data_IF_720515386570
#
_entry.id   IF_720515386570
#
_cell.length_a   1.000
_cell.length_b   1.000
_cell.length_c   1.000
_cell.angle_alpha   90.00
_cell.angle_beta   90.00
_cell.angle_gamma   90.00
#
_symmetry.space_group_name_H-M   'P 1'
#
loop_
_entity.id
_entity.type
_entity.pdbx_description
1 polymer ?
#
# COMPACT_ATOMS: atom_id res chain seq x y z
N UNK A 1 -26.97 16.34 10.26
CA UNK A 1 -26.47 16.40 10.71
C UNK A 1 -25.24 16.09 11.01
N UNK A 2 -24.78 14.36 10.91
CA UNK A 2 -23.72 13.73 11.64
C UNK A 2 -22.43 13.69 10.45
N UNK A 3 -23.01 14.44 9.61
CA UNK A 3 -21.52 14.02 8.68
C UNK A 3 -20.88 15.11 8.27
N UNK A 4 -21.41 16.08 9.30
CA UNK A 4 -20.37 17.18 9.83
C UNK A 4 -19.08 16.94 10.70
N UNK A 5 -19.40 16.15 11.54
CA UNK A 5 -18.58 15.47 12.54
C UNK A 5 -17.69 14.52 11.77
N UNK A 6 -18.47 13.99 10.76
CA UNK A 6 -17.05 13.24 9.90
C UNK A 6 -16.21 13.39 9.44
N UNK A 7 -16.93 14.59 8.72
CA UNK A 7 -15.80 15.18 7.76
C UNK A 7 -14.61 16.20 8.53
N UNK A 8 -14.69 16.21 9.48
CA UNK A 8 -13.23 16.17 10.07
C UNK A 8 -12.81 15.38 11.19
N UNK A 9 -12.41 14.12 10.79
CA UNK A 9 -11.71 13.08 10.37
C UNK A 9 -10.84 12.49 9.22
N UNK A 10 -10.61 13.20 8.88
CA UNK A 10 -9.68 12.41 7.60
C UNK A 10 -9.25 10.87 7.91
N UNK A 11 -8.69 10.77 8.93
CA UNK A 11 -7.98 9.73 8.93
C UNK A 11 -8.69 8.10 9.01
N UNK A 12 -9.96 8.34 8.70
CA UNK A 12 -11.39 7.21 9.11
C UNK A 12 -11.94 7.52 7.92
N UNK A 13 -11.48 8.16 6.93
CA UNK A 13 -12.43 8.24 5.56
C UNK A 13 -11.31 7.56 4.93
N UNK A 14 -11.79 6.57 3.69
CA UNK A 14 -11.10 5.90 3.03
C UNK A 14 -11.39 6.48 1.59
N UNK A 15 -10.49 6.97 0.87
CA UNK A 15 -10.24 7.53 -0.39
C UNK A 15 -10.23 6.35 -1.67
N UNK A 16 -11.30 6.98 -2.79
CA UNK A 16 -10.58 5.92 -3.95
C UNK A 16 -9.33 6.16 -4.48
N UNK A 17 -8.92 5.00 -5.69
CA UNK A 17 -7.65 5.53 -6.51
C UNK A 17 -8.16 6.46 -7.18
N UNK A 18 -9.72 6.40 -7.61
CA UNK A 18 -9.53 7.49 -8.66
C UNK A 18 -9.67 9.01 -7.84
N UNK A 19 -10.06 9.33 -6.65
CA UNK A 19 -10.49 10.29 -5.82
C UNK A 19 -8.81 10.65 -5.66
N UNK A 20 -7.73 9.69 -5.13
CA UNK A 20 -6.80 10.38 -5.40
C UNK A 20 -5.70 10.98 -6.07
N UNK A 21 -6.19 9.98 -7.31
CA UNK A 21 -5.51 10.11 -8.42
C UNK A 21 -5.79 11.81 -9.14
N UNK A 22 -6.89 11.78 -8.63
CA UNK A 22 -7.77 13.44 -8.57
C UNK A 22 -7.17 14.72 -8.24
N UNK A 23 -7.37 14.14 -6.97
CA UNK A 23 -6.22 14.92 -5.77
C UNK A 23 -4.73 15.50 -6.34
N UNK A 24 -3.95 14.43 -6.43
CA UNK A 24 -2.85 14.38 -6.94
C UNK A 24 -2.70 15.98 -8.75
N UNK A 25 -3.50 15.14 -9.13
CA UNK A 25 -3.77 16.05 -10.88
C UNK A 25 -3.97 17.24 -10.14
N UNK A 26 -5.05 17.97 -9.15
CA UNK A 26 -4.95 19.27 -9.03
C UNK A 26 -4.04 19.65 -8.05
N UNK A 27 -3.21 18.99 -7.55
CA UNK A 27 -1.58 19.96 -7.32
C UNK A 27 -0.80 20.42 -8.50
N UNK A 28 -0.80 18.88 -8.83
CA UNK A 28 -0.12 19.21 -9.92
C UNK A 28 0.10 20.26 -11.01
N UNK A 29 -1.16 20.78 -11.34
CA UNK A 29 -2.11 21.78 -12.16
C UNK A 29 -1.81 22.77 -11.46
N UNK A 30 -2.04 22.96 -10.37
CA UNK A 30 -1.70 24.27 -9.27
C UNK A 30 -0.41 24.78 -9.10
N UNK A 31 0.82 23.45 -9.32
CA UNK A 31 1.85 23.78 -9.16
C UNK A 31 2.31 24.57 -11.04
N UNK A 32 1.28 23.92 -11.49
CA UNK A 32 2.01 24.34 -13.15
C UNK A 32 1.31 25.85 -13.06
N UNK A 33 0.36 26.38 -12.81
CA UNK A 33 -0.39 27.07 -12.88
C UNK A 33 0.80 28.11 -12.04
N UNK A 34 1.13 28.15 -10.97
CA UNK A 34 1.92 28.98 -9.99
C UNK A 34 3.38 28.88 -10.18
N UNK A 35 3.63 28.42 -10.91
CA UNK A 35 5.24 28.10 -11.32
C UNK A 35 5.97 27.56 -10.18
N UNK A 36 5.51 27.02 -8.87
CA UNK A 36 6.19 26.68 -7.74
C UNK A 36 5.66 25.73 -7.04
N UNK A 37 6.44 25.06 -6.26
CA UNK A 37 5.41 23.72 -5.72
C UNK A 37 4.92 24.41 -4.09
N UNK A 38 5.61 25.30 -3.68
CA UNK A 38 5.67 25.59 -2.40
C UNK A 38 4.30 25.87 -2.20
N UNK A 39 3.73 25.55 -0.74
CA UNK A 39 2.10 25.30 -0.39
C UNK A 39 1.42 24.89 -1.42
N UNK A 40 1.62 24.61 -2.53
CA UNK A 40 0.45 23.75 -3.03
C UNK A 40 -0.17 22.89 -2.68
N UNK A 41 0.25 21.84 -1.62
CA UNK A 41 -0.33 20.75 -1.24
C UNK A 41 -0.89 21.14 -0.08
N UNK A 42 -1.18 22.08 0.48
CA UNK A 42 -1.43 22.74 1.74
C UNK A 42 -2.93 23.23 0.97
N UNK A 43 -2.63 24.28 -0.05
CA UNK A 43 -3.88 24.63 -0.56
C UNK A 43 -4.84 23.24 -1.24
N UNK A 44 -4.34 22.42 -1.84
CA UNK A 44 -5.47 21.89 -2.43
C UNK A 44 -5.92 21.01 -1.42
N UNK A 45 -5.05 20.44 -0.42
CA UNK A 45 -5.72 19.58 0.87
C UNK A 45 -6.73 20.04 1.60
N UNK A 46 -6.83 21.53 1.63
CA UNK A 46 -7.90 22.89 2.27
C UNK A 46 -8.45 22.95 1.65
N UNK A 47 -8.67 22.74 0.00
CA UNK A 47 -9.81 23.45 -0.67
C UNK A 47 -11.01 22.28 -1.04
N UNK A 48 -10.03 20.81 -1.24
CA UNK A 48 -11.15 19.72 -0.99
C UNK A 48 -11.34 18.72 0.00
N UNK A 49 -10.64 19.55 1.18
CA UNK A 49 -11.34 18.65 2.58
C UNK A 49 -10.51 17.58 2.87
N UNK A 50 -9.23 17.41 2.22
CA UNK A 50 -8.73 16.17 2.54
C UNK A 50 -7.19 16.77 3.49
N UNK A 51 -6.49 15.62 4.20
CA UNK A 51 -5.72 15.45 5.07
C UNK A 51 -4.13 16.51 4.48
N UNK A 52 -3.68 17.10 4.78
CA UNK A 52 -2.41 17.46 4.39
C UNK A 52 -1.61 16.16 3.79
N UNK A 53 -0.86 15.53 4.85
CA UNK A 53 -0.56 14.38 5.10
C UNK A 53 -0.84 13.33 4.10
N UNK A 54 -1.62 13.39 3.98
CA UNK A 54 -2.68 12.17 3.27
C UNK A 54 -2.15 12.89 2.02
N UNK A 55 -2.49 13.54 1.56
CA UNK A 55 -2.50 14.14 0.49
C UNK A 55 -0.85 14.26 0.02
N UNK A 56 0.07 14.55 0.60
CA UNK A 56 1.29 14.86 0.43
C UNK A 56 2.16 13.34 0.30
N UNK A 57 1.27 12.15 0.89
CA UNK A 57 1.88 11.02 0.49
C UNK A 57 1.25 10.61 -0.72
N UNK A 58 0.30 10.77 -1.03
CA UNK A 58 -0.27 10.66 -2.70
C UNK A 58 0.53 10.86 -3.55
N UNK A 59 0.93 12.31 -3.55
CA UNK A 59 1.59 12.81 -4.51
C UNK A 59 3.12 12.17 -4.48
N UNK A 60 3.48 11.73 -3.51
CA UNK A 60 4.87 10.95 -3.35
C UNK A 60 4.53 9.89 -3.67
N UNK A 61 3.65 9.25 -3.71
CA UNK A 61 3.23 7.79 -4.51
C UNK A 61 3.32 8.10 -5.60
N UNK A 62 2.46 8.47 -6.21
CA UNK A 62 2.18 9.30 -7.29
C UNK A 62 3.45 9.43 -8.34
N UNK A 63 4.64 10.09 -7.83
CA UNK A 63 5.91 10.75 -8.53
C UNK A 63 7.28 9.12 -8.33
N UNK A 64 6.45 8.62 -7.70
CA UNK A 64 7.44 6.83 -7.61
C UNK A 64 7.04 6.38 -8.69
N UNK A 65 5.52 6.31 -8.90
CA UNK A 65 4.98 5.12 -9.41
C UNK A 65 5.20 5.73 -11.20
N UNK A 66 5.24 7.19 -10.99
CA UNK A 66 5.82 7.49 -12.42
C UNK A 66 7.27 7.80 -13.01
N UNK A 67 8.19 6.98 -11.82
CA UNK A 67 9.28 6.98 -11.97
C UNK A 67 10.09 8.46 -11.90
N UNK A 68 9.34 9.11 -11.37
CA UNK A 68 10.17 10.73 -11.17
C UNK A 68 10.84 10.33 -9.91
N UNK A 69 10.38 9.80 -8.84
CA UNK A 69 11.35 9.87 -7.76
C UNK A 69 11.42 8.37 -7.42
N UNK A 70 12.80 8.19 -6.69
CA UNK A 70 13.18 6.58 -6.10
C UNK A 70 12.25 6.39 -5.09
N UNK A 71 11.71 4.87 -4.96
CA UNK A 71 11.20 4.39 -3.89
C UNK A 71 10.53 2.92 -4.58
N UNK A 72 9.84 2.60 -4.18
CA UNK A 72 9.12 1.30 -4.02
C UNK A 72 8.01 1.53 -4.49
N UNK A 73 7.16 1.37 -5.40
CA UNK A 73 6.31 1.83 -6.42
C UNK A 73 4.84 0.29 -5.84
N UNK A 74 3.88 1.60 -6.11
CA UNK A 74 2.91 0.59 -5.50
C UNK A 74 2.63 -1.21 -6.44
N UNK A 75 3.21 -1.21 -7.34
CA UNK A 75 3.01 -2.19 -8.27
C UNK A 75 3.98 -3.15 -7.89
N UNK A 76 5.29 -2.79 -7.18
CA UNK A 76 6.12 -3.74 -6.81
C UNK A 76 5.76 -3.90 -5.09
N UNK A 77 5.20 -2.87 -4.22
CA UNK A 77 4.82 -3.09 -3.13
C UNK A 77 3.69 -4.70 -3.29
N UNK A 78 3.05 -4.58 -4.03
CA UNK A 78 1.78 -5.18 -4.44
C UNK A 78 2.49 -6.73 -4.75
N UNK A 79 3.67 -6.89 -5.56
CA UNK A 79 4.10 -7.89 -5.80
C UNK A 79 4.98 -8.52 -4.48
N UNK A 80 5.33 -7.73 -3.53
CA UNK A 80 6.29 -7.99 -2.77
C UNK A 80 5.08 -8.99 -1.67
N UNK A 81 4.06 -8.55 -1.32
CA UNK A 81 3.27 -8.47 -0.39
C UNK A 81 3.04 -10.33 -0.97
N UNK A 82 2.18 -10.53 -2.53
CA UNK A 82 2.63 -11.84 -3.16
C UNK A 82 3.35 -12.70 -2.96
N UNK A 83 5.06 -12.33 -3.11
CA UNK A 83 5.80 -13.03 -3.48
C UNK A 83 6.05 -13.35 -1.67
N UNK A 84 5.87 -12.55 -0.38
CA UNK A 84 5.47 -12.94 0.98
C UNK A 84 4.59 -13.87 1.53
N UNK A 85 3.29 -13.97 0.43
CA UNK A 85 2.28 -14.98 0.95
C UNK A 85 2.73 -16.36 0.29
N UNK A 86 3.13 -16.02 -0.92
CA UNK A 86 3.54 -17.80 -1.49
C UNK A 86 4.82 -18.31 -0.64
N UNK A 87 5.48 -17.32 0.30
CA UNK A 87 7.02 -17.73 0.26
C UNK A 87 6.75 -18.36 1.97
N UNK A 88 5.28 -17.80 2.48
CA UNK A 88 4.68 -18.52 3.38
C UNK A 88 4.27 -19.67 3.49
N UNK A 89 3.26 -19.69 2.16
CA UNK A 89 2.64 -20.82 1.85
C UNK A 89 3.71 -22.16 1.77
N UNK A 90 4.65 -21.81 1.24
CA UNK A 90 5.95 -22.63 0.97
C UNK A 90 6.27 -23.45 1.91
N UNK A 91 6.83 -22.27 2.94
CA UNK A 91 7.38 -22.91 3.51
C UNK A 91 6.61 -23.80 5.09
N UNK A 92 5.27 -23.41 4.79
CA UNK A 92 4.30 -23.98 5.48
C UNK A 92 4.09 -25.87 4.46
N UNK A 93 4.19 -25.81 3.28
CA UNK A 93 3.54 -26.89 2.91
C UNK A 93 5.27 -27.86 3.03
N UNK A 94 6.47 -27.48 2.80
CA UNK A 94 7.96 -28.08 3.04
C UNK A 94 7.77 -28.65 4.44
N UNK A 95 7.35 -27.59 5.44
CA UNK A 95 7.18 -28.30 6.87
C UNK A 95 6.40 -29.31 7.20
N UNK A 96 5.15 -29.11 7.01
CA UNK A 96 4.66 -30.21 6.37
C UNK A 96 4.80 -31.66 6.31
N UNK A 97 5.49 -31.72 5.02
CA UNK A 97 6.14 -32.54 4.37
C UNK A 97 7.48 -33.34 4.94
N UNK A 98 8.12 -32.57 5.82
CA UNK A 98 9.14 -32.48 6.23
C UNK A 98 8.48 -33.93 7.42
N UNK A 99 7.70 -33.25 8.23
CA UNK A 99 6.96 -33.70 9.28
C UNK A 99 6.25 -35.54 8.62
N UNK A 100 5.91 -34.95 7.82
CA UNK A 100 5.15 -36.31 6.79
C UNK A 100 6.37 -37.19 6.65
N UNK A 101 7.22 -36.63 6.30
CA UNK A 101 8.67 -37.67 6.31
C UNK A 101 9.12 -38.07 6.96
N UNK A 102 9.28 -37.72 8.01
CA UNK A 102 9.47 -38.47 9.34
C UNK A 102 9.02 -39.25 10.00
N UNK A 103 7.14 -39.11 9.88
CA UNK A 103 6.31 -39.76 10.38
C UNK A 103 6.74 -40.96 9.59
N UNK A 104 6.45 -41.51 8.14
CA UNK A 104 6.98 -42.21 7.29
C UNK A 104 8.10 -43.08 7.50
N UNK A 105 9.48 -42.24 7.74
CA UNK A 105 10.27 -42.61 8.05
C UNK A 105 10.20 -43.88 9.31
N UNK A 106 9.82 -43.18 10.69
CA UNK A 106 9.78 -43.96 11.68
C UNK A 106 9.02 -45.51 11.51
N UNK A 107 7.68 -45.04 10.53
CA UNK A 107 7.04 -45.96 10.41
C UNK A 107 7.96 -47.49 10.20
N UNK A 108 8.77 -47.26 8.82
CA UNK A 108 9.26 -48.33 8.21
C UNK A 108 10.16 -48.65 8.94
N UNK A 109 11.02 -47.59 9.54
CA UNK A 109 11.85 -48.17 10.55
C UNK A 109 11.47 -49.39 12.01
N UNK A 110 10.25 -48.89 11.90
CA UNK A 110 9.87 -49.74 13.03
C UNK A 110 9.84 -51.63 12.72
N UNK A 111 10.09 -52.05 14.16
CA UNK A 111 10.50 -53.43 14.49
C UNK A 111 9.36 -54.27 13.90
N UNK A 112 9.35 -54.89 12.85
CA UNK A 112 8.46 -56.17 12.67
C UNK A 112 8.27 -57.13 14.05
N UNK A 113 6.71 -57.73 14.19
CA UNK A 113 6.92 -58.00 15.45
C UNK A 113 6.20 -60.13 14.66
#
# INVERSE_FOLDING_TARGET
MGNEVTSGQPTTRRYSPQEKARAVRLVRQLRKELGTSHGTIGRVADQIGVGVESLRQWVKQADIDEGVEPGVSTGEAKRIKELEQENRELRRANDLLKKASAFFAAELDRPSR
#
